data_IF_093778803012
#
_entry.id   IF_093778803012
#
_cell.length_a   1.000
_cell.length_b   1.000
_cell.length_c   1.000
_cell.angle_alpha   90.00
_cell.angle_beta   90.00
_cell.angle_gamma   90.00
#
_symmetry.space_group_name_H-M   'P 1'
#
loop_
_entity.id
_entity.type
_entity.pdbx_description
1 polymer ?
#
# COMPACT_ATOMS: atom_id res chain seq x y z
N UNK A 1 -1.43 -26.26 17.48
CA UNK A 1 -0.95 -26.72 15.78
C UNK A 1 -0.16 -25.83 14.83
N UNK A 2 -0.69 -24.63 15.04
CA UNK A 2 0.40 -23.46 14.62
C UNK A 2 1.62 -23.22 15.36
N UNK A 3 2.25 -23.84 16.49
CA UNK A 3 3.71 -23.55 17.16
C UNK A 3 4.79 -24.65 16.35
N UNK A 4 3.86 -25.77 16.02
CA UNK A 4 5.11 -26.92 15.65
C UNK A 4 4.79 -26.48 14.08
N UNK A 5 4.40 -25.97 13.38
CA UNK A 5 4.59 -25.60 11.83
C UNK A 5 6.01 -24.31 11.69
N UNK A 6 5.66 -23.25 12.76
CA UNK A 6 6.42 -22.21 12.26
C UNK A 6 8.12 -23.17 12.80
N UNK A 7 8.50 -23.83 13.55
CA UNK A 7 9.73 -24.71 14.25
C UNK A 7 10.01 -25.55 12.84
N UNK A 8 9.09 -25.71 12.29
CA UNK A 8 9.59 -26.63 10.87
C UNK A 8 10.21 -25.72 9.54
N UNK A 9 9.32 -24.81 9.11
CA UNK A 9 9.57 -23.89 8.37
C UNK A 9 10.88 -23.25 8.23
N UNK A 10 11.46 -22.60 10.03
CA UNK A 10 12.37 -22.03 10.27
C UNK A 10 14.09 -23.23 9.90
N UNK A 11 13.37 -24.72 10.33
CA UNK A 11 14.63 -25.44 10.12
C UNK A 11 14.47 -26.20 8.63
N UNK A 12 13.73 -25.94 7.65
CA UNK A 12 14.11 -26.21 6.91
C UNK A 12 14.54 -25.42 5.52
N UNK A 13 13.93 -23.47 6.25
CA UNK A 13 14.78 -22.60 5.79
C UNK A 13 16.46 -22.27 5.71
N UNK A 14 16.76 -23.18 7.09
CA UNK A 14 18.16 -22.74 7.76
C UNK A 14 18.86 -24.32 6.77
N UNK A 15 18.30 -24.99 6.47
CA UNK A 15 18.59 -26.18 5.74
C UNK A 15 18.78 -25.97 3.92
N UNK A 16 17.76 -24.88 3.60
CA UNK A 16 17.94 -24.26 2.52
C UNK A 16 19.41 -23.45 1.86
N UNK A 17 19.23 -22.74 3.41
CA UNK A 17 20.69 -21.80 3.08
C UNK A 17 21.75 -22.36 3.24
N UNK A 18 21.76 -23.37 3.86
CA UNK A 18 22.91 -24.49 4.00
C UNK A 18 23.01 -24.76 2.56
N UNK A 19 22.40 -25.53 2.18
CA UNK A 19 22.18 -25.77 0.53
C UNK A 19 22.49 -24.94 -0.63
N UNK A 20 21.82 -24.15 -0.92
CA UNK A 20 22.27 -22.90 -1.67
C UNK A 20 23.66 -22.17 -1.58
N UNK A 21 23.93 -21.99 -0.12
CA UNK A 21 25.09 -21.47 0.24
C UNK A 21 25.86 -22.41 -0.23
N UNK A 22 25.74 -23.82 -0.41
CA UNK A 22 26.86 -24.54 -1.14
C UNK A 22 27.20 -24.58 -2.30
N UNK A 23 25.77 -24.46 -2.95
CA UNK A 23 25.79 -24.56 -4.73
C UNK A 23 26.51 -23.78 -4.87
N UNK A 24 26.35 -21.89 -4.89
CA UNK A 24 27.02 -21.45 -4.89
C UNK A 24 28.49 -21.38 -5.11
N UNK A 25 28.81 -21.83 -4.16
CA UNK A 25 30.18 -22.45 -3.90
C UNK A 25 31.20 -23.31 -4.73
N UNK A 26 30.43 -24.40 -5.58
CA UNK A 26 30.45 -25.24 -6.71
C UNK A 26 30.37 -24.80 -7.78
N UNK A 27 29.45 -23.85 -8.13
CA UNK A 27 29.70 -23.36 -9.95
C UNK A 27 30.66 -21.87 -10.43
N UNK A 28 31.67 -21.89 -9.64
CA UNK A 28 32.45 -20.85 -9.98
C UNK A 28 33.52 -21.14 -10.86
N UNK A 29 33.71 -21.63 -11.88
CA UNK A 29 34.51 -21.25 -13.00
C UNK A 29 33.97 -19.56 -13.95
N UNK A 30 33.75 -19.04 -13.24
CA UNK A 30 33.96 -17.95 -13.74
C UNK A 30 34.51 -16.88 -13.08
N UNK A 31 35.81 -16.08 -13.07
CA UNK A 31 36.47 -15.33 -13.13
C UNK A 31 36.82 -13.76 -12.78
N UNK A 32 35.77 -13.74 -11.14
CA UNK A 32 36.97 -11.86 -11.25
C UNK A 32 36.86 -12.33 -9.54
N UNK A 33 38.66 -12.12 -9.72
CA UNK A 33 39.07 -12.40 -8.28
C UNK A 33 39.18 -11.18 -7.98
N UNK A 34 38.75 -10.49 -6.55
CA UNK A 34 39.14 -9.15 -5.99
C UNK A 34 39.59 -9.84 -4.59
N UNK A 35 41.07 -10.18 -4.91
CA UNK A 35 41.72 -11.08 -3.67
C UNK A 35 42.26 -9.70 -2.86
N UNK A 36 41.41 -9.47 -1.63
CA UNK A 36 42.11 -9.59 0.05
C UNK A 36 41.11 -9.58 0.97
N UNK A 37 41.35 -11.12 1.48
CA UNK A 37 40.92 -11.31 3.07
C UNK A 37 39.42 -11.93 2.91
N UNK A 38 39.37 -13.19 2.69
CA UNK A 38 38.39 -14.16 2.90
C UNK A 38 37.07 -13.44 3.41
N UNK A 39 35.57 -13.27 3.09
CA UNK A 39 34.55 -13.60 4.03
C UNK A 39 33.36 -13.85 2.94
N UNK A 40 33.23 -15.32 2.59
CA UNK A 40 31.88 -15.57 2.18
C UNK A 40 31.01 -15.21 3.20
N UNK A 41 30.23 -13.95 3.65
CA UNK A 41 29.50 -13.48 4.77
C UNK A 41 27.91 -13.75 4.15
N UNK A 42 27.87 -14.71 4.87
CA UNK A 42 26.11 -14.97 5.33
C UNK A 42 25.41 -14.50 6.59
N UNK A 43 24.29 -13.49 6.03
CA UNK A 43 24.20 -12.32 7.31
C UNK A 43 23.75 -13.11 8.40
N UNK A 44 23.65 -14.31 8.59
CA UNK A 44 22.82 -15.28 9.61
C UNK A 44 23.97 -16.17 10.12
N UNK A 45 25.28 -16.07 10.52
CA UNK A 45 26.12 -16.13 11.30
C UNK A 45 26.28 -15.35 12.49
N UNK A 46 26.09 -15.89 13.69
CA UNK A 46 26.11 -15.64 14.74
C UNK A 46 26.77 -14.44 15.11
N UNK A 47 28.14 -13.90 15.05
CA UNK A 47 28.72 -12.57 14.82
C UNK A 47 27.94 -11.60 14.16
N UNK A 48 27.06 -11.55 13.38
CA UNK A 48 26.71 -10.50 12.64
C UNK A 48 24.75 -9.91 13.54
N UNK A 49 24.55 -11.47 13.80
CA UNK A 49 23.32 -10.93 15.21
C UNK A 49 23.62 -10.29 16.06
N UNK A 50 24.73 -10.03 16.57
CA UNK A 50 25.09 -9.49 17.93
C UNK A 50 25.77 -7.58 17.34
N UNK A 51 26.29 -7.85 15.99
CA UNK A 51 26.04 -6.24 15.51
C UNK A 51 25.24 -5.73 15.04
N UNK A 52 23.80 -6.44 14.65
CA UNK A 52 23.30 -5.82 15.29
C UNK A 52 22.15 -5.03 15.60
N UNK A 53 22.08 -6.24 16.91
CA UNK A 53 21.36 -6.05 17.78
C UNK A 53 22.18 -4.74 18.57
N UNK A 54 23.48 -4.58 18.95
CA UNK A 54 24.56 -3.25 19.04
C UNK A 54 24.01 -2.10 18.54
N UNK A 55 23.96 -2.43 17.32
CA UNK A 55 23.55 -1.28 16.53
C UNK A 55 22.08 -0.65 16.69
N UNK A 56 21.26 -1.55 16.82
CA UNK A 56 19.76 -1.09 17.02
C UNK A 56 19.48 -1.13 18.23
N UNK A 57 20.20 -1.18 19.02
CA UNK A 57 20.05 -0.50 20.82
C UNK A 57 20.76 0.73 20.96
N UNK A 58 22.18 1.26 20.51
CA UNK A 58 22.44 2.62 19.96
C UNK A 58 21.07 3.73 19.14
N UNK A 59 21.59 3.02 17.71
CA UNK A 59 20.44 3.99 17.55
C UNK A 59 18.79 4.17 18.28
N UNK A 60 18.37 3.08 19.09
CA UNK A 60 16.76 3.56 19.64
C UNK A 60 17.45 4.82 20.90
N UNK A 61 18.64 3.96 21.52
CA UNK A 61 18.97 5.02 22.35
C UNK A 61 19.47 6.72 22.09
N UNK A 62 19.32 6.76 20.75
CA UNK A 62 19.41 7.94 20.26
C UNK A 62 18.52 8.52 19.98
N UNK A 63 17.31 7.57 20.29
CA UNK A 63 15.68 8.33 19.84
C UNK A 63 15.65 7.80 17.79
N UNK A 64 16.75 7.43 17.23
CA UNK A 64 16.38 7.52 16.00
C UNK A 64 15.85 6.08 15.22
N UNK A 65 15.57 5.29 16.11
CA UNK A 65 14.48 4.13 16.09
C UNK A 65 13.63 4.08 16.97
N UNK A 66 12.55 4.61 16.47
CA UNK A 66 11.04 4.08 17.43
C UNK A 66 10.18 3.35 16.97
N UNK A 67 9.26 3.31 17.89
CA UNK A 67 7.92 2.09 17.36
C UNK A 67 6.99 3.22 17.22
N UNK A 68 5.93 3.67 16.35
CA UNK A 68 4.78 4.73 16.30
C UNK A 68 3.84 3.72 15.34
N UNK A 69 2.84 4.69 15.39
CA UNK A 69 1.66 3.90 14.03
C UNK A 69 1.54 5.06 12.83
N UNK A 70 2.16 3.79 11.67
CA UNK A 70 2.76 4.55 10.37
C UNK A 70 1.95 3.58 9.21
N UNK A 71 1.19 4.14 8.00
CA UNK A 71 0.88 3.50 6.97
C UNK A 71 1.50 2.30 6.82
N UNK A 72 1.09 1.02 6.70
CA UNK A 72 2.77 -0.02 6.05
C UNK A 72 1.96 -0.85 4.86
N UNK A 73 2.82 -1.38 4.08
CA UNK A 73 2.57 -2.28 2.60
C UNK A 73 2.37 -3.22 3.40
N UNK A 74 1.27 -3.66 3.13
CA UNK A 74 0.99 -5.34 3.53
C UNK A 74 0.78 -6.07 2.19
N UNK A 75 1.08 -7.12 2.63
CA UNK A 75 1.30 -8.49 1.52
C UNK A 75 0.70 -9.31 2.29
N UNK A 76 -0.53 -10.09 2.04
CA UNK A 76 -1.75 -10.69 2.01
C UNK A 76 -1.45 -12.43 2.22
N UNK A 77 0.09 -12.61 1.42
CA UNK A 77 0.34 -13.74 0.81
C UNK A 77 1.38 -14.24 1.59
N UNK A 78 2.18 -13.07 1.95
CA UNK A 78 3.76 -13.12 2.62
C UNK A 78 3.06 -12.86 4.58
N UNK A 79 1.95 -12.40 4.87
CA UNK A 79 1.55 -11.44 6.13
C UNK A 79 2.62 -10.95 6.93
N UNK A 80 2.98 -9.64 6.22
CA UNK A 80 4.38 -9.55 6.17
C UNK A 80 4.31 -7.98 6.10
N UNK A 81 4.67 -6.74 7.08
CA UNK A 81 4.70 -5.91 6.28
C UNK A 81 5.83 -5.54 5.13
N UNK A 82 6.01 -4.88 4.33
CA UNK A 82 6.84 -4.72 3.31
C UNK A 82 7.72 -3.18 3.41
N UNK A 83 8.26 -2.94 2.67
CA UNK A 83 9.16 -2.05 2.28
C UNK A 83 8.51 -1.34 1.33
N UNK A 84 8.53 0.11 1.13
CA UNK A 84 8.24 0.94 0.08
C UNK A 84 9.13 0.27 -1.33
N UNK A 85 10.86 -0.14 -0.82
CA UNK A 85 11.23 -0.22 -1.63
C UNK A 85 11.47 -1.98 -2.32
N UNK A 86 10.45 -2.68 -1.83
CA UNK A 86 10.15 -3.98 -2.02
C UNK A 86 9.03 -4.61 -2.50
N UNK A 87 8.19 -3.08 -3.27
CA UNK A 87 6.80 -2.78 -4.58
C UNK A 87 7.23 -2.32 -4.91
N UNK A 88 7.00 -3.25 -6.15
CA UNK A 88 7.05 -3.18 -7.21
C UNK A 88 5.85 -2.53 -8.22
N UNK A 89 5.73 -1.22 -8.58
CA UNK A 89 4.27 -0.89 -9.79
C UNK A 89 4.71 -1.07 -10.93
N UNK A 90 3.50 -1.72 -11.16
CA UNK A 90 3.32 -2.22 -12.85
C UNK A 90 2.40 -1.36 -12.97
N UNK A 91 2.20 -1.23 -13.92
CA UNK A 91 1.17 -0.15 -14.82
C UNK A 91 0.18 -1.37 -15.79
N UNK A 92 -0.86 -1.54 -15.24
CA UNK A 92 -1.74 -2.41 -15.71
C UNK A 92 -2.21 -1.35 -16.86
N UNK A 93 -2.31 -1.64 -18.03
CA UNK A 93 -3.73 -0.86 -18.92
C UNK A 93 -5.03 -0.59 -19.01
N UNK A 94 -4.98 0.26 -19.35
CA UNK A 94 -6.62 0.30 -19.49
C UNK A 94 -7.86 0.08 -18.89
N UNK A 95 -8.14 -1.69 -19.45
CA UNK A 95 -8.58 -2.43 -19.33
C UNK A 95 -7.71 -3.32 -19.31
N UNK A 96 -8.02 -5.03 -18.70
CA UNK A 96 -7.33 -6.19 -18.96
C UNK A 96 -7.64 -7.18 -17.85
N UNK A 97 -7.42 -8.50 -18.26
CA UNK A 97 -7.36 -9.58 -16.85
C UNK A 97 -6.17 -9.67 -16.66
N UNK A 98 -5.52 -9.66 -15.13
CA UNK A 98 -4.35 -9.48 -15.03
C UNK A 98 -4.06 -11.25 -13.94
N UNK A 99 -3.07 -12.09 -14.38
CA UNK A 99 -3.29 -13.59 -13.45
C UNK A 99 -2.15 -13.39 -12.76
N UNK A 100 -2.80 -13.40 -11.64
CA UNK A 100 -1.79 -13.16 -10.30
C UNK A 100 -1.41 -14.70 -10.26
N UNK A 101 -0.01 -14.96 -9.96
CA UNK A 101 0.51 -16.52 -9.79
C UNK A 101 0.40 -16.73 -8.55
N UNK A 102 -0.44 -16.76 -7.83
CA UNK A 102 -0.53 -17.39 -6.25
C UNK A 102 0.57 -18.59 -5.77
N UNK A 103 1.16 -18.48 -4.74
CA UNK A 103 1.91 -19.49 -4.54
C UNK A 103 1.59 -20.72 -4.27
N UNK A 104 -0.09 -21.03 -4.20
CA UNK A 104 -1.02 -22.27 -4.48
C UNK A 104 -1.37 -22.15 -5.77
N UNK A 105 -0.50 -22.68 -6.50
CA UNK A 105 -1.28 -23.23 -8.11
C UNK A 105 -2.34 -22.61 -8.32
N UNK A 106 -3.19 -21.76 -8.17
CA UNK A 106 -4.23 -21.34 -8.64
C UNK A 106 -3.94 -20.27 -9.47
N UNK A 107 -4.12 -19.37 -10.98
CA UNK A 107 -3.53 -18.33 -11.25
C UNK A 107 -5.48 -17.93 -11.42
N UNK A 108 -5.10 -17.06 -10.16
CA UNK A 108 -6.44 -16.38 -10.29
C UNK A 108 -6.72 -15.11 -11.17
N UNK A 109 -7.33 -15.06 -12.23
CA UNK A 109 -7.62 -13.98 -13.04
C UNK A 109 -8.51 -12.86 -12.63
N UNK A 110 -8.04 -11.43 -12.12
CA UNK A 110 -8.37 -10.36 -11.55
C UNK A 110 -8.82 -9.42 -12.57
N UNK A 111 -9.88 -8.62 -12.77
CA UNK A 111 -10.34 -7.75 -14.07
C UNK A 111 -9.61 -6.28 -13.25
N UNK A 112 -8.72 -5.73 -13.79
CA UNK A 112 -8.04 -4.61 -13.53
C UNK A 112 -8.81 -3.44 -14.56
N UNK A 113 -9.14 -2.27 -14.57
CA UNK A 113 -9.18 -1.17 -14.91
C UNK A 113 -10.86 -1.05 -14.89
N UNK A 114 -11.78 -1.35 -14.14
CA UNK A 114 -13.09 -0.58 -14.04
C UNK A 114 -12.84 0.93 -13.21
N UNK A 115 -12.95 1.62 -13.43
CA UNK A 115 -13.48 3.04 -12.91
C UNK A 115 -14.69 3.36 -12.02
N UNK A 116 -15.22 3.00 -11.03
CA UNK A 116 -16.69 3.02 -10.66
C UNK A 116 -16.97 4.66 -10.41
N UNK A 117 -18.34 5.38 -10.53
CA UNK A 117 -18.78 6.60 -10.15
C UNK A 117 -19.73 6.70 -9.05
N UNK A 118 -19.76 7.54 -8.29
CA UNK A 118 -20.42 7.50 -6.89
C UNK A 118 -20.46 8.73 -6.46
N UNK A 119 -21.77 8.74 -6.54
CA UNK A 119 -22.37 10.36 -6.23
C UNK A 119 -23.23 10.50 -5.03
N UNK A 120 -22.47 11.26 -4.59
CA UNK A 120 -22.45 12.08 -2.91
C UNK A 120 -23.65 12.83 -3.08
N UNK A 121 -24.82 12.97 -2.29
CA UNK A 121 -25.73 13.92 -2.07
C UNK A 121 -25.41 15.39 -1.19
N UNK A 122 -25.45 16.68 -1.74
CA UNK A 122 -25.15 17.13 -0.68
C UNK A 122 -26.20 17.69 0.47
N UNK A 123 -26.08 17.84 1.61
CA UNK A 123 -27.15 18.06 2.64
C UNK A 123 -27.40 19.70 2.39
N UNK A 124 -28.69 19.87 2.05
CA UNK A 124 -29.55 21.07 1.65
C UNK A 124 -29.55 22.02 3.04
N UNK A 125 -29.08 22.75 3.13
CA UNK A 125 -29.30 23.97 4.29
C UNK A 125 -30.51 24.84 3.69
N UNK A 126 -31.56 24.61 2.86
CA UNK A 126 -32.50 25.77 2.35
C UNK A 126 -32.86 25.44 0.80
N UNK A 127 -34.37 25.42 0.90
CA UNK A 127 -35.46 25.51 0.05
C UNK A 127 -34.97 25.80 -1.39
N UNK A 128 -34.72 24.72 -2.04
CA UNK A 128 -35.13 24.77 -3.63
C UNK A 128 -34.67 23.33 -4.65
N UNK A 129 -35.34 22.62 -5.12
CA UNK A 129 -35.72 21.88 -6.08
C UNK A 129 -34.21 21.18 -6.96
N UNK A 130 -33.19 21.40 -6.42
CA UNK A 130 -32.34 20.44 -7.23
C UNK A 130 -31.40 19.87 -6.15
N UNK A 131 -31.84 18.41 -6.15
CA UNK A 131 -30.48 17.61 -5.34
C UNK A 131 -29.25 17.38 -6.78
N UNK A 132 -28.72 18.61 -5.76
CA UNK A 132 -26.96 18.61 -5.96
C UNK A 132 -26.33 17.36 -5.73
N UNK A 133 -25.49 16.93 -5.85
CA UNK A 133 -24.65 16.04 -6.32
C UNK A 133 -22.94 16.34 -6.30
N UNK A 134 -22.09 15.61 -5.44
CA UNK A 134 -21.01 15.17 -6.13
C UNK A 134 -20.13 13.94 -6.37
N UNK A 135 -19.78 14.37 -7.90
CA UNK A 135 -19.45 12.59 -8.09
C UNK A 135 -18.06 12.38 -8.48
N UNK A 136 -17.54 11.62 -7.73
CA UNK A 136 -16.47 11.06 -7.92
C UNK A 136 -15.98 9.51 -8.24
N UNK A 137 -14.54 9.46 -9.11
CA UNK A 137 -14.58 8.82 -9.60
C UNK A 137 -13.61 7.69 -8.71
N UNK A 138 -13.55 5.89 -8.75
CA UNK A 138 -12.53 5.46 -7.83
C UNK A 138 -12.51 3.96 -8.31
N UNK A 139 -11.49 3.40 -8.38
CA UNK A 139 -11.46 1.80 -8.81
C UNK A 139 -11.40 0.64 -7.55
N UNK A 140 -11.55 1.49 -6.38
CA UNK A 140 -11.49 0.87 -5.30
C UNK A 140 -13.22 1.73 -4.17
N UNK A 141 -14.44 0.56 -5.19
CA UNK A 141 -15.51 1.05 -4.61
C UNK A 141 -15.65 0.68 -3.28
N UNK A 142 -15.20 -0.57 -2.90
CA UNK A 142 -15.28 -1.33 -1.19
C UNK A 142 -14.75 -0.61 -0.33
N UNK A 143 -13.63 0.89 -0.78
CA UNK A 143 -13.21 1.83 0.25
C UNK A 143 -13.87 2.33 0.61
N UNK A 144 -15.51 2.49 -0.12
CA UNK A 144 -16.37 3.86 0.29
C UNK A 144 -16.74 4.19 1.71
N UNK A 145 -17.09 2.83 2.38
CA UNK A 145 -17.10 2.67 3.79
C UNK A 145 -15.86 3.57 4.57
N UNK A 146 -15.08 3.36 4.26
CA UNK A 146 -13.70 4.14 4.93
C UNK A 146 -13.61 5.63 4.59
N UNK A 147 -14.69 6.43 3.75
CA UNK A 147 -14.85 7.83 3.29
C UNK A 147 -14.64 8.53 4.46
N UNK A 148 -13.69 9.92 5.02
CA UNK A 148 -13.98 10.45 5.81
C UNK A 148 -13.92 12.13 5.18
N UNK A 149 -13.87 12.10 4.10
CA UNK A 149 -14.13 13.84 3.49
C UNK A 149 -13.59 13.43 1.88
N UNK A 150 -14.27 14.57 1.41
CA UNK A 150 -14.49 14.56 -0.02
C UNK A 150 -13.14 15.78 -0.40
N UNK A 151 -12.13 15.58 -1.50
CA UNK A 151 -11.57 16.66 -1.80
C UNK A 151 -11.43 17.34 -3.22
N UNK A 152 -11.74 18.38 -3.26
CA UNK A 152 -12.02 19.35 -4.66
C UNK A 152 -10.71 20.29 -5.07
N UNK A 153 -10.22 20.22 -6.11
CA UNK A 153 -9.43 21.36 -6.37
C UNK A 153 -9.89 22.62 -6.30
N UNK A 154 -9.83 23.58 -6.12
CA UNK A 154 -9.70 25.18 -6.15
C UNK A 154 -10.42 25.94 -7.44
N UNK A 155 -9.37 25.56 -8.28
CA UNK A 155 -9.82 25.52 -10.50
C UNK A 155 -11.12 25.12 -10.63
N UNK A 156 -11.20 23.91 -10.11
CA UNK A 156 -12.32 23.19 -10.73
C UNK A 156 -13.81 24.31 -10.87
N UNK A 157 -14.37 24.64 -11.19
CA UNK A 157 -15.38 25.83 -11.84
C UNK A 157 -16.64 24.96 -11.32
N UNK A 158 -16.99 23.90 -11.58
CA UNK A 158 -17.88 22.36 -11.15
C UNK A 158 -18.07 22.04 -9.95
N UNK A 159 -16.99 22.42 -8.70
CA UNK A 159 -17.14 21.88 -7.57
C UNK A 159 -16.42 22.78 -6.90
N UNK A 160 -16.47 23.93 -7.02
CA UNK A 160 -15.42 25.18 -6.07
C UNK A 160 -16.66 25.74 -5.44
N UNK A 161 -18.06 25.44 -5.75
CA UNK A 161 -19.59 25.88 -5.06
C UNK A 161 -19.51 25.14 -3.58
N UNK A 162 -18.85 23.47 -3.74
CA UNK A 162 -19.12 23.10 -3.10
C UNK A 162 -18.04 22.34 -1.73
N UNK A 163 -17.21 23.20 -1.68
CA UNK A 163 -16.15 23.65 -0.65
C UNK A 163 -16.52 23.87 0.17
N UNK A 164 -15.91 23.52 1.44
CA UNK A 164 -16.92 23.72 3.08
C UNK A 164 -18.23 23.64 3.04
N UNK A 165 -19.01 22.61 1.96
CA UNK A 165 -20.22 22.17 2.17
C UNK A 165 -20.29 20.87 2.73
N UNK A 166 -21.09 19.92 3.31
CA UNK A 166 -21.22 19.00 3.75
C UNK A 166 -22.19 17.61 2.60
N UNK A 167 -21.94 16.83 2.37
CA UNK A 167 -22.57 15.82 1.16
C UNK A 167 -22.80 14.34 2.74
N UNK A 168 -23.60 13.63 2.15
CA UNK A 168 -24.18 12.58 2.86
C UNK A 168 -23.68 11.35 2.39
N UNK A 169 -22.71 10.41 2.61
CA UNK A 169 -22.59 9.50 2.30
C UNK A 169 -23.28 8.32 1.73
N UNK A 170 -22.95 7.90 1.11
CA UNK A 170 -24.11 6.96 -0.45
C UNK A 170 -24.44 6.20 0.71
N UNK A 171 -23.90 5.37 1.45
CA UNK A 171 -24.15 4.19 1.73
C UNK A 171 -24.49 3.79 2.93
N UNK A 172 -24.79 5.38 4.24
CA UNK A 172 -24.31 5.36 5.76
C UNK A 172 -25.22 6.65 5.53
N UNK A 173 -26.51 6.96 5.77
CA UNK A 173 -27.71 8.38 5.92
C UNK A 173 -27.55 8.69 6.83
N UNK A 174 -26.92 8.56 7.97
CA UNK A 174 -26.88 9.45 9.31
C UNK A 174 -25.02 9.99 9.23
N UNK A 175 -24.40 9.45 8.10
CA UNK A 175 -22.93 10.08 8.15
C UNK A 175 -22.82 11.08 7.10
N UNK A 176 -22.02 12.06 7.38
CA UNK A 176 -21.85 13.70 6.78
C UNK A 176 -20.34 13.28 6.40
N UNK A 177 -20.07 13.87 5.30
CA UNK A 177 -18.78 14.37 5.16
C UNK A 177 -18.31 15.49 4.28
N UNK A 178 -17.23 15.81 5.12
CA UNK A 178 -16.98 17.49 4.83
C UNK A 178 -16.13 17.22 3.33
N UNK A 179 -16.85 18.41 2.49
CA UNK A 179 -16.06 18.80 1.13
C UNK A 179 -14.67 20.25 1.40
N UNK A 180 -13.59 19.40 1.26
CA UNK A 180 -12.41 20.17 1.66
C UNK A 180 -11.59 20.83 0.04
N UNK A 181 -11.04 21.92 0.07
CA UNK A 181 -10.45 22.12 -0.76
C UNK A 181 -8.80 21.42 -1.02
N UNK A 182 -8.12 20.83 -2.12
CA UNK A 182 -7.12 20.23 -2.08
C UNK A 182 -6.35 20.63 -3.48
N UNK A 183 -5.22 20.62 -3.50
CA UNK A 183 -4.80 21.15 -4.71
C UNK A 183 -3.53 20.21 -5.30
N UNK A 184 -3.76 19.14 -4.30
CA UNK A 184 -2.59 18.31 -4.96
C UNK A 184 -4.03 17.22 -5.68
N UNK A 185 -5.12 17.43 -6.35
CA UNK A 185 -6.00 16.65 -6.64
C UNK A 185 -5.36 17.16 -8.31
N UNK A 186 -5.19 15.68 -9.27
CA UNK A 186 -4.69 16.44 -10.25
C UNK A 186 -5.63 16.20 -11.36
N UNK A 187 -6.19 17.10 -12.17
CA UNK A 187 -6.80 16.50 -13.26
C UNK A 187 -7.54 15.25 -13.79
N UNK A 188 -5.67 15.33 -14.57
CA UNK A 188 -5.77 13.58 -15.55
C UNK A 188 -6.29 12.42 -14.50
N UNK A 189 -7.07 11.67 -13.74
CA UNK A 189 -7.54 11.15 -13.25
C UNK A 189 -8.90 10.83 -13.05
N UNK A 190 -9.88 9.33 -12.88
CA UNK A 190 -11.06 9.55 -13.30
C UNK A 190 -12.08 11.02 -13.39
N UNK A 191 -12.63 11.26 -12.08
CA UNK A 191 -13.54 12.70 -12.50
C UNK A 191 -12.54 14.01 -12.41
N UNK A 192 -11.52 13.70 -11.75
CA UNK A 192 -10.42 14.25 -12.37
C UNK A 192 -9.77 15.58 -11.24
N UNK A 193 -11.24 16.36 -10.83
CA UNK A 193 -10.67 16.92 -9.69
C UNK A 193 -11.26 17.05 -8.45
N UNK A 194 -11.83 15.53 -8.15
CA UNK A 194 -12.67 15.47 -7.27
C UNK A 194 -12.48 13.75 -6.22
N UNK A 195 -11.81 13.97 -5.47
CA UNK A 195 -11.30 12.78 -5.06
C UNK A 195 -12.21 12.46 -3.57
N UNK A 196 -11.90 11.31 -3.22
CA UNK A 196 -12.66 10.43 -2.03
C UNK A 196 -11.31 10.92 -1.21
N UNK A 197 -11.47 10.94 0.19
CA UNK A 197 -10.23 10.74 1.17
C UNK A 197 -10.62 9.71 1.78
N UNK A 198 -10.21 8.34 1.86
CA UNK A 198 -9.94 6.90 2.85
C UNK A 198 -8.55 6.85 3.76
N UNK A 199 -8.76 7.35 4.96
CA UNK A 199 -7.43 7.87 5.54
C UNK A 199 -6.55 6.44 5.59
N UNK A 200 -7.52 4.71 6.20
CA UNK A 200 -6.86 3.76 6.33
C UNK A 200 -6.30 3.05 5.08
N UNK A 201 -6.23 3.40 3.96
CA UNK A 201 -6.54 2.44 2.71
C UNK A 201 -5.84 3.35 1.26
N UNK A 202 -5.29 4.55 1.49
CA UNK A 202 -4.18 5.35 0.64
C UNK A 202 -2.86 5.61 0.78
N UNK A 203 -2.18 5.50 0.88
CA UNK A 203 -0.94 6.46 1.20
C UNK A 203 -0.15 7.25 0.22
N UNK A 204 -1.51 8.19 -0.16
CA UNK A 204 -1.34 9.21 -1.20
C UNK A 204 -0.72 10.30 -0.17
N UNK A 205 0.44 9.85 0.12
CA UNK A 205 1.59 11.31 1.19
C UNK A 205 1.15 11.26 2.64
N UNK A 206 1.43 10.72 2.86
CA UNK A 206 2.22 11.56 3.97
C UNK A 206 3.54 12.48 4.16
#
# INVERSE_FOLDING_TARGET
MQASLHKLLSKECCGMKKIYGDIRLRDKNFWICVNSGSISRLAFICKFSEAATTAFCELHSQRLIFNDLRMVNWCPTLQSAISDQEVDIVDVGKMGSFEISTAESKKKCIEVGIMHRIRYELVNTGSMSEMDYLEVATTRPETVFADCALAVHPDDERYVKYIGRLVRHPLLPDRTLPVLAATDVKAGKGTGWAIKISVCNDSSRS
#
